data_IF_465795580938
#
_entry.id   IF_465795580938
#
_cell.length_a   1.000
_cell.length_b   1.000
_cell.length_c   1.000
_cell.angle_alpha   90.00
_cell.angle_beta   90.00
_cell.angle_gamma   90.00
#
_symmetry.space_group_name_H-M   'P 1'
#
loop_
_entity.id
_entity.type
_entity.pdbx_description
1 polymer ?
#
# COMPACT_ATOMS: atom_id res chain seq x y z
N UNK A 1 -7.36 -26.30 37.56
CA UNK A 1 -7.74 -27.38 36.68
C UNK A 1 -7.14 -27.19 35.14
N UNK A 2 -6.27 -27.70 34.64
CA UNK A 2 -5.96 -27.30 33.46
C UNK A 2 -6.83 -28.17 32.45
N UNK A 3 -7.05 -28.49 31.17
CA UNK A 3 -7.79 -28.96 30.10
C UNK A 3 -6.75 -29.81 29.97
N UNK A 4 -6.91 -31.60 30.15
CA UNK A 4 -5.71 -32.59 29.27
C UNK A 4 -5.70 -32.16 27.91
N UNK A 5 -6.65 -31.57 27.13
CA UNK A 5 -6.15 -31.84 25.71
C UNK A 5 -6.64 -30.75 25.26
N UNK A 6 -6.65 -30.33 24.08
CA UNK A 6 -7.10 -29.07 23.24
C UNK A 6 -6.85 -29.48 21.81
N UNK A 7 -8.05 -29.51 20.85
CA UNK A 7 -8.09 -29.39 19.59
C UNK A 7 -7.94 -28.24 18.70
N UNK A 8 -7.35 -27.81 18.01
CA UNK A 8 -7.34 -26.10 17.02
C UNK A 8 -8.37 -26.53 15.78
N UNK A 9 -8.89 -25.68 15.22
CA UNK A 9 -9.44 -25.89 14.38
C UNK A 9 -8.87 -25.80 12.98
N UNK A 10 -8.94 -26.77 12.18
CA UNK A 10 -7.75 -27.05 10.89
C UNK A 10 -7.72 -25.41 9.96
N UNK A 11 -9.01 -24.18 10.26
CA UNK A 11 -8.79 -23.24 8.88
C UNK A 11 -8.35 -22.58 10.04
N UNK A 12 -7.94 -21.16 9.31
CA UNK A 12 -7.40 -19.87 9.92
C UNK A 12 -7.75 -19.29 11.21
N UNK A 13 -9.43 -19.55 11.35
CA UNK A 13 -9.84 -19.34 12.97
C UNK A 13 -9.23 -19.63 13.77
N UNK A 14 -7.83 -20.79 14.23
CA UNK A 14 -7.46 -21.19 14.86
C UNK A 14 -6.52 -20.28 15.36
N UNK A 15 -6.54 -19.19 14.70
CA UNK A 15 -5.72 -17.74 15.00
C UNK A 15 -6.51 -16.19 15.05
N UNK A 16 -7.82 -16.33 14.86
CA UNK A 16 -8.20 -15.23 15.23
C UNK A 16 -9.74 -15.55 16.30
N UNK A 17 -9.04 -15.88 17.67
CA UNK A 17 -9.99 -16.01 18.78
C UNK A 17 -10.89 -14.87 19.13
N UNK A 18 -11.52 -15.39 19.86
CA UNK A 18 -12.95 -14.38 20.32
C UNK A 18 -13.45 -13.44 19.28
N UNK A 19 -14.20 -12.30 19.53
CA UNK A 19 -14.98 -11.61 19.05
C UNK A 19 -14.21 -11.26 17.66
N UNK A 20 -14.55 -11.55 16.22
CA UNK A 20 -13.77 -10.94 15.21
C UNK A 20 -13.92 -9.25 15.07
N UNK A 21 -12.75 -8.70 14.21
CA UNK A 21 -13.17 -7.15 14.30
C UNK A 21 -14.54 -7.27 12.61
N UNK A 22 -15.58 -7.55 13.24
CA UNK A 22 -16.44 -7.60 12.25
C UNK A 22 -16.77 -6.26 11.31
N UNK A 23 -17.41 -5.39 11.42
CA UNK A 23 -17.55 -4.28 10.91
C UNK A 23 -16.29 -3.86 9.84
N UNK A 24 -15.49 -4.24 10.30
CA UNK A 24 -13.70 -4.08 9.73
C UNK A 24 -13.84 -4.66 8.38
N UNK A 25 -14.14 -6.07 8.74
CA UNK A 25 -14.12 -6.93 7.74
C UNK A 25 -15.06 -6.74 6.87
N UNK A 26 -16.15 -6.37 7.18
CA UNK A 26 -17.36 -5.99 6.23
C UNK A 26 -17.01 -4.84 5.55
N UNK A 27 -16.41 -3.67 6.12
CA UNK A 27 -15.83 -2.39 5.46
C UNK A 27 -14.50 -2.45 4.17
N UNK A 28 -14.21 -3.52 4.41
CA UNK A 28 -12.64 -4.15 3.97
C UNK A 28 -13.16 -4.32 2.82
N UNK A 29 -14.18 -5.53 2.87
CA UNK A 29 -14.95 -6.38 1.64
C UNK A 29 -15.78 -4.98 1.06
N UNK A 30 -16.37 -4.59 1.00
CA UNK A 30 -17.17 -3.24 0.47
C UNK A 30 -15.75 -2.14 0.11
N UNK A 31 -14.75 -1.97 0.45
CA UNK A 31 -13.54 -1.73 -0.03
C UNK A 31 -12.73 -2.16 -1.51
N UNK A 32 -12.70 -3.49 -0.88
CA UNK A 32 -12.10 -4.24 -2.41
C UNK A 32 -13.34 -4.27 -3.75
N UNK A 33 -14.91 -4.41 -3.17
CA UNK A 33 -15.71 -4.34 -4.08
C UNK A 33 -15.47 -2.97 -4.92
N UNK A 34 -15.26 -1.73 -4.22
CA UNK A 34 -14.85 -0.46 -5.04
C UNK A 34 -13.81 -0.20 -5.82
N UNK A 35 -12.49 -1.00 -5.05
CA UNK A 35 -11.79 -0.97 -6.00
C UNK A 35 -11.88 -1.92 -7.69
N UNK A 36 -12.47 -3.16 -6.99
CA UNK A 36 -12.83 -3.86 -8.35
C UNK A 36 -13.54 -3.47 -9.48
N UNK A 37 -14.58 -2.87 -9.02
CA UNK A 37 -15.52 -2.09 -9.80
C UNK A 37 -15.29 -0.66 -10.38
N UNK A 38 -13.75 -0.14 -9.71
CA UNK A 38 -12.66 1.09 -10.45
C UNK A 38 -11.89 0.07 -11.37
N UNK A 39 -11.60 -0.96 -11.17
CA UNK A 39 -10.63 -2.16 -11.91
C UNK A 39 -8.94 -1.50 -11.42
N UNK A 40 -8.25 -2.42 -11.58
CA UNK A 40 -6.99 -2.05 -11.10
C UNK A 40 -5.81 -1.61 -11.88
N UNK A 41 -6.13 -2.24 -13.22
CA UNK A 41 -5.35 -1.74 -13.97
C UNK A 41 -5.97 -0.21 -14.58
N UNK A 42 -7.08 -0.09 -14.27
CA UNK A 42 -7.38 1.62 -15.01
C UNK A 42 -6.50 2.66 -13.61
N UNK A 43 -6.80 1.82 -11.82
CA UNK A 43 -6.10 2.91 -10.93
C UNK A 43 -4.59 2.68 -11.32
N UNK A 44 -4.02 1.63 -12.02
CA UNK A 44 -2.46 1.23 -11.57
C UNK A 44 -2.00 2.50 -13.13
N UNK A 45 -3.01 2.29 -13.98
CA UNK A 45 -2.48 3.42 -15.58
C UNK A 45 -2.83 4.89 -14.57
N UNK A 46 -3.77 5.48 -14.41
CA UNK A 46 -4.07 6.13 -13.30
C UNK A 46 -2.74 7.20 -12.40
N UNK A 47 -2.45 5.99 -11.49
CA UNK A 47 -1.01 6.51 -10.88
C UNK A 47 0.22 6.57 -11.50
N UNK A 48 0.38 5.60 -12.26
CA UNK A 48 1.65 5.88 -13.17
C UNK A 48 1.63 7.31 -13.83
N UNK A 49 0.23 7.50 -14.44
CA UNK A 49 0.21 8.61 -15.07
C UNK A 49 0.95 10.13 -14.13
N UNK A 50 0.08 9.90 -13.18
CA UNK A 50 0.14 11.10 -11.92
C UNK A 50 1.77 10.66 -11.85
N UNK A 51 2.37 9.54 -11.22
CA UNK A 51 3.64 9.69 -10.79
C UNK A 51 4.49 10.70 -11.59
N UNK A 52 4.80 9.93 -13.10
CA UNK A 52 5.18 10.61 -13.90
C UNK A 52 5.42 12.33 -13.91
N UNK A 53 4.31 12.95 -13.98
CA UNK A 53 4.23 13.89 -13.97
C UNK A 53 4.63 14.58 -12.70
N UNK A 54 4.24 14.04 -11.39
CA UNK A 54 4.90 14.54 -10.16
C UNK A 54 6.48 14.07 -10.37
N UNK A 55 7.48 13.34 -10.60
CA UNK A 55 8.48 12.81 -11.08
C UNK A 55 8.97 14.20 -11.49
N UNK A 56 8.41 14.48 -13.33
CA UNK A 56 9.11 14.99 -14.34
C UNK A 56 9.28 16.74 -13.68
N UNK A 57 7.71 17.23 -12.78
CA UNK A 57 8.01 18.53 -12.23
C UNK A 57 9.03 18.38 -10.59
N UNK A 58 9.30 17.61 -10.37
CA UNK A 58 10.13 17.30 -8.66
C UNK A 58 11.75 17.56 -9.61
N UNK A 59 11.88 17.08 -10.75
CA UNK A 59 13.23 16.70 -11.53
C UNK A 59 13.55 17.65 -12.18
N UNK A 60 13.22 18.84 -12.35
CA UNK A 60 12.88 19.93 -13.19
C UNK A 60 13.53 20.58 -12.00
N UNK A 61 13.36 20.91 -10.60
CA UNK A 61 13.89 22.02 -9.52
C UNK A 61 14.78 21.79 -9.38
N UNK A 62 15.66 22.88 -9.76
CA UNK A 62 17.61 22.99 -9.11
C UNK A 62 17.66 22.37 -7.58
N UNK A 63 18.62 21.85 -7.16
CA UNK A 63 18.60 21.24 -5.77
C UNK A 63 17.46 19.98 -5.29
N UNK A 64 16.78 19.24 -6.30
CA UNK A 64 15.84 18.57 -5.98
C UNK A 64 16.33 17.11 -6.34
N UNK A 65 16.50 15.95 -5.33
CA UNK A 65 17.00 15.06 -5.90
C UNK A 65 16.07 14.02 -5.45
N UNK A 66 15.23 13.37 -6.72
CA UNK A 66 14.04 12.30 -6.13
C UNK A 66 15.16 10.86 -6.29
N UNK A 67 14.41 9.87 -5.35
CA UNK A 67 14.66 8.25 -4.99
C UNK A 67 13.80 7.61 -5.64
N UNK A 68 14.59 6.37 -5.77
CA UNK A 68 13.84 4.68 -6.01
C UNK A 68 14.37 4.63 -7.18
N UNK A 69 14.25 3.45 -8.10
CA UNK A 69 14.49 2.92 -9.17
C UNK A 69 14.47 3.68 -10.57
N UNK A 70 15.03 3.89 -11.19
CA UNK A 70 15.23 4.51 -12.60
C UNK A 70 13.97 3.39 -13.27
N UNK A 71 14.13 1.88 -13.51
CA UNK A 71 12.90 1.36 -14.20
C UNK A 71 11.40 1.95 -13.79
N UNK A 72 10.69 2.43 -14.43
CA UNK A 72 9.26 2.18 -14.37
C UNK A 72 8.38 1.53 -13.99
N UNK A 73 8.78 0.37 -14.47
CA UNK A 73 8.05 -0.50 -14.12
C UNK A 73 7.82 -1.33 -12.41
N UNK A 74 9.20 -0.57 -11.81
CA UNK A 74 9.72 -1.13 -10.34
C UNK A 74 8.90 0.30 -9.42
N UNK A 75 8.17 1.70 -10.29
CA UNK A 75 7.94 2.86 -9.30
C UNK A 75 6.10 2.55 -9.30
N UNK A 76 5.96 3.20 -7.82
CA UNK A 76 4.42 3.21 -8.08
C UNK A 76 3.62 4.80 -7.66
N UNK A 77 2.74 4.59 -7.30
CA UNK A 77 2.47 6.04 -6.77
C UNK A 77 2.89 7.11 -5.79
N UNK A 78 4.19 6.20 -5.20
CA UNK A 78 4.76 7.06 -4.53
C UNK A 78 6.38 7.66 -4.39
N UNK A 79 6.70 8.36 -4.32
CA UNK A 79 7.83 9.79 -4.91
C UNK A 79 8.50 10.12 -3.19
N UNK A 80 9.58 9.63 -3.53
CA UNK A 80 10.57 10.08 -2.34
C UNK A 80 11.75 10.54 -2.89
N UNK A 81 11.96 12.28 -1.93
CA UNK A 81 12.71 13.14 -2.81
C UNK A 81 13.24 14.12 -1.57
N UNK A 82 14.26 14.95 -1.51
CA UNK A 82 14.96 15.91 -1.07
C UNK A 82 15.26 16.93 -1.52
N UNK A 83 15.67 17.95 -1.25
CA UNK A 83 15.89 19.41 -2.12
C UNK A 83 16.94 19.73 -0.75
N UNK A 84 18.08 19.90 -1.72
CA UNK A 84 19.54 20.45 -1.27
C UNK A 84 20.13 19.45 -0.35
N UNK A 85 21.18 19.82 0.79
CA UNK A 85 21.40 19.09 1.89
C UNK A 85 20.51 19.59 3.10
N UNK A 86 19.38 20.05 2.71
CA UNK A 86 18.51 20.40 3.94
C UNK A 86 18.50 19.06 5.00
N UNK A 87 18.58 17.63 4.84
CA UNK A 87 18.18 16.78 5.61
C UNK A 87 19.64 16.08 6.07
N UNK A 88 21.03 16.83 5.75
CA UNK A 88 22.35 16.96 6.47
C UNK A 88 22.62 17.46 7.64
N UNK A 89 23.14 16.92 8.85
CA UNK A 89 23.57 18.18 10.20
C UNK A 89 24.42 19.00 9.42
#
# INVERSE_FOLDING_TARGET
>A
MTPESYKLASSPRRFEAGTPAIAEAIGLGASIDYLQKLGMEAIAEHERRIAHAIYRGLSSIKGVRVFGPEDWRLRTGILSFCVGNMNSP
#
